data_IF_751590143711
#
_entry.id   IF_751590143711
#
_cell.length_a   1.000
_cell.length_b   1.000
_cell.length_c   1.000
_cell.angle_alpha   90.00
_cell.angle_beta   90.00
_cell.angle_gamma   90.00
#
_symmetry.space_group_name_H-M   'P 1'
#
loop_
_entity.id
_entity.type
_entity.pdbx_description
1 polymer ?
#
# COMPACT_ATOMS: atom_id res chain seq x y z
N UNK A 1 14.26 -14.13 16.40
CA UNK A 1 12.82 -14.53 15.76
C UNK A 1 13.37 -13.94 14.15
N UNK A 2 13.58 -13.96 13.12
CA UNK A 2 14.42 -13.48 11.69
C UNK A 2 13.13 -13.53 10.92
N UNK A 3 12.55 -12.35 10.93
CA UNK A 3 11.32 -11.59 10.34
C UNK A 3 11.25 -11.96 8.90
N UNK A 4 10.91 -12.93 7.47
CA UNK A 4 11.38 -12.83 6.13
C UNK A 4 10.89 -11.47 6.05
N UNK A 5 11.46 -10.33 5.22
CA UNK A 5 11.25 -9.46 4.36
C UNK A 5 10.28 -9.80 3.44
N UNK A 6 9.16 -9.60 3.84
CA UNK A 6 7.90 -9.96 2.84
C UNK A 6 7.30 -9.23 2.27
N UNK A 7 7.60 -7.92 1.75
CA UNK A 7 7.52 -6.87 1.60
C UNK A 7 7.59 -6.64 -0.25
N UNK A 8 6.23 -6.86 -0.82
CA UNK A 8 6.45 -6.78 -2.21
C UNK A 8 6.44 -5.19 -2.56
N UNK A 9 6.68 -5.66 -4.13
CA UNK A 9 7.24 -3.85 -4.89
C UNK A 9 5.94 -3.10 -4.70
N UNK A 10 6.19 -1.70 -5.07
CA UNK A 10 5.47 -0.70 -5.17
C UNK A 10 5.63 0.22 -6.35
N UNK A 11 3.89 0.36 -6.25
CA UNK A 11 3.42 1.27 -7.26
C UNK A 11 1.73 0.46 -8.05
N UNK A 12 1.10 0.95 -8.55
CA UNK A 12 0.60 -0.02 -9.62
C UNK A 12 1.04 -0.77 -10.95
N UNK A 13 2.41 -0.70 -11.20
CA UNK A 13 2.48 -1.41 -11.98
C UNK A 13 3.03 -2.77 -11.61
N UNK A 14 3.44 -2.87 -10.12
CA UNK A 14 3.30 -3.90 -9.55
C UNK A 14 2.09 -4.58 -9.40
N UNK A 15 1.15 -4.51 -10.23
CA UNK A 15 -0.56 -5.47 -9.78
C UNK A 15 -0.57 -6.26 -10.98
N UNK A 16 0.67 -6.37 -11.75
CA UNK A 16 0.86 -6.98 -13.57
C UNK A 16 1.46 -8.34 -13.18
N UNK A 17 2.24 -8.51 -11.61
CA UNK A 17 2.90 -9.14 -11.23
C UNK A 17 2.94 -9.82 -10.13
N UNK A 18 1.39 -9.45 -9.13
CA UNK A 18 0.81 -9.71 -7.83
C UNK A 18 1.02 -11.12 -8.17
N UNK A 19 0.58 -11.70 -9.21
CA UNK A 19 0.92 -13.62 -8.81
C UNK A 19 2.72 -14.24 -8.61
N UNK A 20 3.15 -13.32 -9.04
CA UNK A 20 4.50 -13.69 -8.82
C UNK A 20 4.80 -14.00 -7.33
N UNK A 21 3.93 -12.98 -6.28
CA UNK A 21 4.81 -12.58 -4.72
C UNK A 21 4.89 -13.63 -4.43
N UNK A 22 4.19 -14.52 -4.27
CA UNK A 22 4.27 -15.65 -3.17
C UNK A 22 5.25 -16.84 -3.73
N UNK A 23 6.28 -16.52 -4.74
CA UNK A 23 7.26 -17.00 -5.04
C UNK A 23 8.89 -16.54 -4.58
N UNK A 24 8.37 -15.66 -4.39
CA UNK A 24 9.34 -14.35 -3.87
C UNK A 24 9.48 -14.08 -2.55
N UNK A 25 7.74 -14.86 -1.67
CA UNK A 25 7.37 -14.64 -0.16
C UNK A 25 7.41 -13.27 -0.11
N UNK A 26 7.14 -12.40 -1.08
CA UNK A 26 6.25 -11.25 -0.66
C UNK A 26 4.91 -11.57 -0.56
N UNK A 27 4.09 -10.86 0.40
CA UNK A 27 2.78 -11.48 0.74
C UNK A 27 1.95 -9.82 1.17
N UNK A 28 2.61 -8.55 0.60
CA UNK A 28 2.01 -7.27 0.52
C UNK A 28 2.08 -6.42 -0.80
N UNK A 29 1.22 -5.61 -1.40
CA UNK A 29 1.63 -5.08 -2.59
C UNK A 29 1.47 -3.48 -1.64
N UNK A 30 2.26 -2.82 -2.38
CA UNK A 30 2.37 -1.31 -2.24
C UNK A 30 2.07 -0.15 -3.38
N UNK A 31 0.76 0.60 -2.89
CA UNK A 31 0.48 1.79 -3.84
C UNK A 31 -0.44 2.81 -3.70
N UNK A 32 -0.60 3.99 -4.37
CA UNK A 32 -0.51 5.37 -4.01
C UNK A 32 -2.22 5.32 -3.91
N UNK A 33 -2.78 5.75 -2.82
CA UNK A 33 -3.99 6.45 -2.74
C UNK A 33 -4.87 5.08 -3.07
N UNK A 34 -6.38 5.85 -3.00
CA UNK A 34 -7.53 4.43 -3.21
C UNK A 34 -7.60 3.77 -4.60
N UNK A 35 -7.52 2.91 -4.92
CA UNK A 35 -7.57 2.23 -6.12
C UNK A 35 -8.29 1.09 -6.44
N UNK A 36 -9.48 0.74 -6.24
CA UNK A 36 -10.35 -0.46 -6.31
C UNK A 36 -9.39 -1.65 -7.35
N UNK A 37 -8.87 -0.88 -8.07
CA UNK A 37 -8.05 -2.48 -8.91
C UNK A 37 -7.36 -3.28 -8.46
N UNK A 38 -6.21 -2.46 -7.62
CA UNK A 38 -5.67 -2.63 -6.70
C UNK A 38 -5.75 -3.47 -5.45
N UNK A 39 -6.90 -3.25 -5.06
CA UNK A 39 -7.28 -4.19 -3.83
C UNK A 39 -8.36 -5.18 -4.33
N UNK A 40 -8.92 -5.10 -5.03
CA UNK A 40 -9.56 -6.32 -6.05
C UNK A 40 -8.14 -7.66 -6.55
N UNK A 41 -7.44 -7.07 -7.20
CA UNK A 41 -6.20 -7.48 -7.28
C UNK A 41 -5.39 -8.40 -6.28
N UNK A 42 -5.42 -7.67 -4.94
CA UNK A 42 -5.07 -8.25 -3.80
C UNK A 42 -5.62 -9.57 -3.58
N UNK A 43 -7.01 -8.71 -2.94
CA UNK A 43 -8.09 -9.85 -2.39
C UNK A 43 -8.11 -11.46 -3.09
N UNK A 44 -7.79 -11.41 -4.62
CA UNK A 44 -7.72 -12.18 -5.48
C UNK A 44 -6.66 -13.23 -5.03
N UNK A 45 -5.66 -12.38 -4.73
CA UNK A 45 -4.37 -13.14 -4.24
C UNK A 45 -3.87 -13.43 -2.95
N UNK A 46 -4.28 -13.53 -2.14
CA UNK A 46 -3.84 -12.98 -0.72
C UNK A 46 -2.99 -12.41 -0.73
N UNK A 47 -2.67 -11.61 -1.13
CA UNK A 47 -1.46 -10.22 -0.91
C UNK A 47 -2.58 -9.05 0.10
N UNK A 48 -1.96 -8.47 0.88
CA UNK A 48 -2.03 -7.55 1.59
C UNK A 48 -2.04 -6.10 0.88
N UNK A 49 -3.09 -5.57 0.70
CA UNK A 49 -2.99 -4.11 0.30
C UNK A 49 -2.85 -3.05 1.08
N UNK A 50 -1.12 -2.52 0.62
CA UNK A 50 -0.96 -1.00 1.41
C UNK A 50 -0.89 -0.01 0.65
N UNK A 51 -1.89 0.95 1.63
CA UNK A 51 -1.75 2.07 0.41
C UNK A 51 -1.17 3.28 1.06
N UNK A 52 -0.38 3.85 0.20
CA UNK A 52 0.54 5.13 0.45
C UNK A 52 -0.68 6.24 0.60
N UNK A 53 -0.90 7.30 1.17
CA UNK A 53 -1.50 8.14 1.34
C UNK A 53 -0.67 9.41 1.18
N UNK A 54 -0.84 10.17 0.28
CA UNK A 54 -0.24 11.36 -0.06
C UNK A 54 -0.11 12.44 1.12
N UNK A 55 -0.68 12.48 2.02
CA UNK A 55 -0.91 12.98 3.34
C UNK A 55 0.54 12.71 3.93
N UNK A 56 1.39 11.80 3.79
CA UNK A 56 2.56 11.95 3.73
C UNK A 56 4.01 12.84 3.45
N UNK A 57 3.25 13.36 2.27
CA UNK A 57 4.35 14.49 1.28
C UNK A 57 3.73 15.83 1.42
N UNK A 58 2.42 15.91 2.40
CA UNK A 58 1.90 17.50 2.18
C UNK A 58 2.68 18.10 2.73
N UNK A 59 2.69 19.60 3.00
CA UNK A 59 3.38 20.36 3.38
C UNK A 59 2.13 21.11 4.19
N UNK A 60 2.40 20.75 5.72
CA UNK A 60 1.44 20.96 6.57
C UNK A 60 0.99 22.69 6.96
N UNK A 61 2.65 23.31 6.55
CA UNK A 61 2.40 25.11 6.88
C UNK A 61 1.52 25.43 5.51
N UNK A 62 1.36 24.73 4.55
CA UNK A 62 0.60 24.68 3.09
C UNK A 62 -1.04 24.55 3.19
N UNK A 63 -0.88 23.78 4.32
CA UNK A 63 -2.00 22.67 4.28
C UNK A 63 -2.62 22.20 5.56
N UNK A 64 -3.16 23.21 6.45
CA UNK A 64 -2.79 22.98 7.87
C UNK A 64 -4.37 21.95 7.97
N UNK A 65 -5.29 21.89 7.60
CA UNK A 65 -6.22 21.50 7.39
C UNK A 65 -6.37 19.51 7.34
N UNK A 66 -5.25 19.42 6.63
CA UNK A 66 -4.81 18.28 6.32
C UNK A 66 -4.09 17.53 7.92
N UNK A 67 -3.55 18.26 8.90
CA UNK A 67 -3.06 17.61 9.63
C UNK A 67 -3.70 16.28 10.81
N UNK A 68 -3.53 15.31 10.86
CA UNK A 68 -3.89 14.01 11.22
C UNK A 68 -4.32 14.31 12.44
N UNK A 69 -5.44 14.68 12.96
CA UNK A 69 -5.96 15.44 14.59
C UNK A 69 -6.29 13.98 15.26
N UNK A 70 -6.25 12.64 14.89
CA UNK A 70 -6.40 11.27 15.12
C UNK A 70 -7.10 11.34 15.64
N UNK A 71 -8.78 12.05 15.33
CA UNK A 71 -10.04 11.45 15.72
C UNK A 71 -10.56 10.40 14.64
N UNK A 72 -11.00 9.58 15.74
CA UNK A 72 -11.84 8.57 14.76
C UNK A 72 -13.30 8.61 14.58
N UNK A 73 -14.15 9.38 13.55
CA UNK A 73 -15.43 9.70 13.83
C UNK A 73 -16.04 8.74 13.41
#
# INVERSE_FOLDING_TARGET
MNIPLLFGPYGSAALEHADRFAQYGANALWFHGFNPAAFEACARREVAACVEFKTFRADFEKRPDLIPVGVDD
#
